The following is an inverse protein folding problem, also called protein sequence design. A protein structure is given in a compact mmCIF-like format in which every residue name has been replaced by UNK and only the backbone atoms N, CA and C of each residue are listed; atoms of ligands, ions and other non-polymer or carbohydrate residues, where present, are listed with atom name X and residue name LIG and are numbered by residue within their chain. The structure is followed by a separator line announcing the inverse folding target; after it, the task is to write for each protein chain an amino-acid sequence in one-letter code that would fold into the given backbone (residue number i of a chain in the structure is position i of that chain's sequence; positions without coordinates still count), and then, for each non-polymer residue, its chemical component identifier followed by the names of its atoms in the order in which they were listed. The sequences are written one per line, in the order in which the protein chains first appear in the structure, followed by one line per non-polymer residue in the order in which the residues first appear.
data_IF_631702700623
#
_entry.id   IF_631702700623
#
_cell.length_a   1.000
_cell.length_b   1.000
_cell.length_c   1.000
_cell.angle_alpha   90.00
_cell.angle_beta   90.00
_cell.angle_gamma   90.00
#
_symmetry.space_group_name_H-M   'P 1'
#
loop_
_entity.id
_entity.type
_entity.pdbx_description
1 polymer ?
#
# COMPACT_ATOMS: atom_id res chain seq x y z
N UNK A 1 -16.67 15.00 28.06
CA UNK A 1 -16.37 14.51 26.84
C UNK A 1 -15.58 14.02 26.64
N UNK A 2 -14.26 14.59 26.97
CA UNK A 2 -13.19 14.01 27.02
C UNK A 2 -12.81 13.18 27.99
N UNK A 3 -11.62 12.39 28.05
CA UNK A 3 -10.71 11.59 29.36
C UNK A 3 -10.15 12.58 29.82
N UNK A 4 -9.34 13.41 29.26
CA UNK A 4 -8.51 14.86 30.67
C UNK A 4 -9.79 15.96 30.87
N UNK A 5 -9.59 16.74 32.03
CA UNK A 5 -9.91 17.72 32.67
C UNK A 5 -9.91 19.14 31.38
N UNK A 6 -10.32 19.79 31.65
CA UNK A 6 -10.32 21.11 30.89
C UNK A 6 -8.93 21.98 31.02
N UNK A 7 -8.19 22.29 30.04
CA UNK A 7 -6.81 23.11 29.82
C UNK A 7 -5.99 22.00 30.34
N UNK A 8 -5.69 20.94 30.15
CA UNK A 8 -4.42 19.74 30.05
C UNK A 8 -4.70 19.26 28.92
N UNK A 9 -4.47 20.03 27.83
CA UNK A 9 -4.01 19.27 26.23
C UNK A 9 -3.00 18.67 26.29
N UNK A 10 -1.73 18.53 27.24
CA UNK A 10 -0.81 18.13 27.30
C UNK A 10 -0.29 16.70 26.44
N UNK A 11 1.00 17.08 25.95
CA UNK A 11 1.16 15.66 25.73
C UNK A 11 1.56 14.38 26.40
N UNK A 12 0.52 13.34 26.40
CA UNK A 12 0.38 12.46 27.66
C UNK A 12 -0.53 12.38 28.99
N UNK A 13 -1.06 13.29 28.78
CA UNK A 13 -2.27 14.12 29.62
C UNK A 13 -3.31 12.57 29.80
N UNK A 14 -3.02 11.30 30.57
CA UNK A 14 -4.05 10.60 30.79
C UNK A 14 -4.72 10.40 32.28
N UNK A 15 -6.05 10.79 32.37
CA UNK A 15 -6.81 10.94 34.08
C UNK A 15 -6.72 9.72 34.41
N UNK A 16 -5.75 8.55 34.01
CA UNK A 16 -5.70 7.42 34.73
C UNK A 16 -4.09 7.05 34.05
N UNK A 17 -3.22 7.11 35.55
CA UNK A 17 -1.98 6.05 35.41
C UNK A 17 -1.22 6.75 34.44
N UNK A 18 0.28 6.40 34.52
CA UNK A 18 1.71 6.87 34.39
C UNK A 18 1.43 7.28 32.80
N UNK A 19 1.91 8.39 32.31
CA UNK A 19 1.58 8.60 30.30
C UNK A 19 2.76 7.25 30.13
N UNK A 20 2.17 6.82 29.09
CA UNK A 20 2.71 5.14 28.18
C UNK A 20 2.56 5.83 26.99
N UNK A 21 3.53 5.71 25.94
CA UNK A 21 3.80 6.02 24.42
C UNK A 21 3.38 4.66 23.59
N UNK A 22 3.51 3.79 24.67
CA UNK A 22 3.37 2.42 23.74
C UNK A 22 2.06 1.70 24.13
N UNK A 23 1.15 1.89 23.03
CA UNK A 23 -0.05 1.36 23.10
C UNK A 23 0.19 -0.33 22.43
N UNK A 24 0.70 -0.65 23.38
CA UNK A 24 0.71 -2.40 23.28
C UNK A 24 2.56 -2.30 22.74
N UNK A 25 2.72 -2.59 23.95
CA UNK A 25 4.37 -3.53 24.10
C UNK A 25 3.89 -4.73 23.87
N UNK A 26 5.18 -5.44 23.43
CA UNK A 26 4.95 -7.05 22.77
C UNK A 26 4.71 -7.92 24.03
N UNK A 27 4.16 -7.41 25.37
CA UNK A 27 3.69 -7.85 26.51
C UNK A 27 2.78 -7.02 27.05
N UNK A 28 1.83 -6.39 26.63
CA UNK A 28 1.14 -5.72 27.04
C UNK A 28 -0.16 -5.72 25.99
N UNK A 29 -1.66 -6.09 25.94
CA UNK A 29 -2.60 -6.53 25.30
C UNK A 29 -3.44 -5.08 25.92
N UNK A 30 -3.61 -4.42 27.26
CA UNK A 30 -4.34 -3.72 28.23
C UNK A 30 -4.44 -2.37 27.10
N UNK A 31 -5.80 -1.84 27.20
CA UNK A 31 -6.11 -0.04 26.59
C UNK A 31 -5.12 0.93 28.06
N UNK A 32 -3.40 0.66 27.91
CA UNK A 32 -3.60 1.31 29.06
C UNK A 32 -2.82 2.65 28.39
N UNK A 33 -3.07 3.23 26.83
CA UNK A 33 -2.78 4.65 26.73
C UNK A 33 -4.71 5.05 26.07
N UNK A 34 -5.62 3.96 25.71
CA UNK A 34 -6.44 4.25 24.96
C UNK A 34 -7.69 5.65 25.54
N UNK A 35 -6.90 6.15 27.08
CA UNK A 35 -7.80 7.35 27.33
C UNK A 35 -6.23 8.36 27.77
N UNK A 36 -5.72 8.54 26.42
CA UNK A 36 -4.55 9.99 26.77
C UNK A 36 -4.76 10.34 25.81
N UNK A 37 -4.49 11.46 25.21
CA UNK A 37 -4.64 12.46 24.17
C UNK A 37 -3.26 12.20 23.56
N UNK A 38 -3.24 11.52 22.26
CA UNK A 38 -2.81 10.97 21.27
C UNK A 38 -2.04 12.56 20.48
N UNK A 39 -0.63 12.87 20.86
CA UNK A 39 0.14 13.93 20.61
C UNK A 39 -0.86 14.80 20.78
N UNK A 40 -1.64 15.08 22.23
CA UNK A 40 -2.54 16.29 22.33
C UNK A 40 -3.78 16.54 21.81
N UNK A 41 -4.06 15.88 21.10
CA UNK A 41 -5.40 15.60 20.47
C UNK A 41 -6.24 15.05 21.51
N UNK A 42 -7.33 15.40 21.98
CA UNK A 42 -8.48 15.35 22.78
C UNK A 42 -8.85 13.81 22.39
N UNK A 43 -9.30 13.27 23.78
CA UNK A 43 -9.35 11.60 23.48
C UNK A 43 -11.09 11.81 24.06
N UNK A 44 -11.70 11.11 22.87
CA UNK A 44 -13.12 11.02 23.83
C UNK A 44 -12.96 9.99 24.42
N UNK A 45 -13.92 10.52 25.92
CA UNK A 45 -14.71 9.59 26.82
C UNK A 45 -15.27 8.46 25.91
N UNK A 46 -15.22 7.51 25.27
CA UNK A 46 -16.04 6.39 24.94
C UNK A 46 -16.82 5.40 25.67
N UNK A 47 -16.14 5.33 27.32
CA UNK A 47 -17.29 4.80 28.23
C UNK A 47 -18.52 5.64 28.65
N UNK A 48 -19.09 7.07 27.96
CA UNK A 48 -19.77 7.92 28.18
C UNK A 48 -21.06 7.63 27.29
N UNK A 49 -22.33 7.27 27.82
CA UNK A 49 -22.76 6.98 26.26
C UNK A 49 -23.32 8.00 25.69
N UNK A 50 -23.06 9.04 26.32
CA UNK A 50 -23.69 10.35 25.28
C UNK A 50 -21.93 10.75 24.22
N UNK A 51 -21.26 9.91 24.58
CA UNK A 51 -20.12 10.15 23.15
C UNK A 51 -20.00 9.03 22.40
N UNK A 52 -20.88 7.83 23.18
CA UNK A 52 -20.69 6.84 21.67
C UNK A 52 -21.99 7.04 21.13
N UNK A 53 -22.98 8.01 21.75
CA UNK A 53 -24.16 8.18 20.68
C UNK A 53 -23.77 8.98 19.47
N UNK A 54 -22.95 10.25 19.84
CA UNK A 54 -22.62 10.84 19.31
C UNK A 54 -21.92 10.20 18.02
N UNK A 55 -20.38 9.45 18.37
CA UNK A 55 -19.67 8.26 17.28
C UNK A 55 -21.19 7.39 16.40
N UNK A 56 -22.30 6.32 17.10
CA UNK A 56 -23.53 6.42 16.19
C UNK A 56 -24.11 7.26 15.46
N UNK A 57 -23.94 8.51 15.73
CA UNK A 57 -25.07 9.55 14.59
C UNK A 57 -23.91 9.78 13.32
N UNK A 58 -22.69 9.51 13.53
CA UNK A 58 -21.74 10.17 12.38
C UNK A 58 -21.87 8.63 11.66
N UNK A 59 -21.60 7.18 12.14
CA UNK A 59 -21.46 6.45 11.38
C UNK A 59 -22.28 5.69 10.85
N UNK A 60 -24.35 5.84 11.49
CA UNK A 60 -25.07 5.96 10.38
C UNK A 60 -25.15 6.66 9.50
N UNK A 61 -24.65 7.83 9.34
CA UNK A 61 -25.34 8.78 8.51
C UNK A 61 -24.25 8.36 7.36
N UNK A 62 -23.03 7.91 7.74
CA UNK A 62 -21.79 7.03 6.24
C UNK A 62 -22.74 6.30 6.21
N UNK A 63 -23.36 4.95 6.89
CA UNK A 63 -23.67 4.04 6.32
C UNK A 63 -25.09 4.49 5.45
N UNK A 64 -25.97 4.97 6.04
CA UNK A 64 -27.47 5.61 5.38
C UNK A 64 -26.78 6.50 4.02
N UNK A 65 -25.82 7.23 3.95
CA UNK A 65 -25.16 7.44 2.36
C UNK A 65 -24.81 6.59 1.74
N UNK A 66 -24.54 5.25 1.99
CA UNK A 66 -24.09 3.71 1.09
C UNK A 66 -22.49 3.53 1.48
N UNK A 67 -21.65 3.98 1.78
CA UNK A 67 -20.53 3.63 2.62
C UNK A 67 -20.67 2.23 3.11
N UNK A 68 -19.80 1.52 2.50
CA UNK A 68 -20.07 0.15 3.10
C UNK A 68 -18.45 -0.69 3.26
N UNK A 69 -17.19 0.36 3.90
CA UNK A 69 -16.13 -0.12 4.02
C UNK A 69 -15.59 0.57 4.92
N UNK A 70 -14.92 0.39 5.97
CA UNK A 70 -14.30 1.63 6.72
C UNK A 70 -12.49 1.47 7.31
N UNK A 71 -11.60 2.61 7.08
CA UNK A 71 -10.54 2.70 7.15
C UNK A 71 -11.18 3.39 8.93
N UNK A 72 -10.67 2.61 9.84
CA UNK A 72 -10.64 3.15 11.16
C UNK A 72 -9.33 3.76 11.42
N UNK A 73 -9.00 5.28 11.77
CA UNK A 73 -8.10 5.88 12.20
C UNK A 73 -7.47 5.84 13.57
N UNK A 74 -6.23 5.26 13.92
CA UNK A 74 -5.61 5.36 15.56
C UNK A 74 -6.35 4.33 16.14
N UNK A 75 -6.63 3.41 15.60
CA UNK A 75 -7.44 1.93 16.07
C UNK A 75 -6.53 1.26 17.22
N UNK A 76 -5.29 1.91 17.43
CA UNK A 76 -4.50 0.96 18.24
C UNK A 76 -5.00 1.64 19.38
N UNK A 77 -5.33 3.16 19.54
CA UNK A 77 -5.11 3.79 21.01
C UNK A 77 -6.98 3.48 20.73
N UNK A 78 -7.40 2.67 20.62
CA UNK A 78 -9.20 2.75 21.02
C UNK A 78 -9.54 1.93 21.61
N UNK A 79 -10.48 1.98 22.51
CA UNK A 79 -11.03 0.62 23.36
C UNK A 79 -11.66 0.23 22.57
N UNK A 80 -11.39 -1.53 22.00
CA UNK A 80 -12.36 -2.58 21.35
C UNK A 80 -13.79 -2.80 21.74
N UNK A 81 -13.66 -2.63 22.92
CA UNK A 81 -15.63 -3.20 23.22
C UNK A 81 -16.32 -2.18 23.39
N UNK A 82 -15.57 -0.76 23.35
CA UNK A 82 -16.02 0.60 23.01
C UNK A 82 -16.39 0.91 21.90
N UNK A 83 -15.59 0.35 20.68
CA UNK A 83 -15.65 1.16 19.44
C UNK A 83 -16.62 -0.22 18.83
N UNK A 84 -16.38 -1.09 18.92
CA UNK A 84 -17.39 -2.10 18.11
C UNK A 84 -18.85 -2.05 19.14
N UNK A 85 -19.21 -1.34 19.94
CA UNK A 85 -20.21 -1.24 20.08
C UNK A 85 -21.25 -0.10 19.35
N UNK A 86 -20.55 0.59 18.86
CA UNK A 86 -20.87 1.38 17.94
C UNK A 86 -20.59 0.61 16.50
N UNK A 87 -19.69 0.03 15.77
CA UNK A 87 -19.29 -0.13 14.89
C UNK A 87 -20.12 -0.90 14.36
N UNK A 88 -20.26 -2.25 14.74
CA UNK A 88 -20.84 -3.89 14.77
C UNK A 88 -22.66 -3.44 14.68
N UNK A 89 -23.23 -2.46 15.00
CA UNK A 89 -24.65 -2.37 14.64
C UNK A 89 -24.89 -1.97 13.18
N UNK A 90 -23.59 -1.87 12.28
CA UNK A 90 -23.97 -2.06 10.82
C UNK A 90 -23.14 -3.07 10.07
N UNK A 91 -24.17 -3.56 8.90
CA UNK A 91 -23.16 -4.74 8.18
C UNK A 91 -22.49 -4.45 7.16
N UNK A 92 -20.98 -3.49 7.59
CA UNK A 92 -19.61 -3.39 6.87
C UNK A 92 -19.24 -4.62 5.91
N UNK A 93 -19.01 -4.48 4.54
CA UNK A 93 -18.25 -5.33 3.70
C UNK A 93 -16.96 -5.54 4.40
N UNK A 94 -15.91 -4.46 4.65
CA UNK A 94 -15.02 -4.75 5.50
C UNK A 94 -14.61 -3.79 6.13
N UNK A 95 -13.80 -3.56 7.32
CA UNK A 95 -13.06 -2.61 7.72
C UNK A 95 -11.87 -3.42 8.33
N UNK A 96 -11.23 -2.15 8.30
CA UNK A 96 -9.79 -2.34 8.67
C UNK A 96 -8.97 -1.21 9.61
N UNK A 97 -8.51 -1.47 10.71
CA UNK A 97 -7.81 -0.81 11.54
C UNK A 97 -6.28 -0.15 10.75
N UNK A 98 -5.96 0.74 11.52
CA UNK A 98 -4.65 1.42 11.13
C UNK A 98 -3.92 0.97 12.39
N UNK A 99 -2.66 -0.02 12.08
CA UNK A 99 -2.24 -0.64 12.86
C UNK A 99 -0.48 -0.41 12.75
N UNK A 100 0.18 -0.16 14.23
CA UNK A 100 1.62 0.69 13.94
C UNK A 100 2.54 -0.47 13.91
N UNK A 101 2.49 -1.30 13.28
CA UNK A 101 4.26 -2.46 13.83
C UNK A 101 4.24 -3.23 15.18
N UNK A 102 2.89 -3.49 15.37
CA UNK A 102 2.82 -4.47 16.75
C UNK A 102 2.63 -5.91 16.21
N UNK A 103 2.54 -6.17 17.28
CA UNK A 103 2.09 -8.02 17.46
C UNK A 103 0.52 -7.61 17.51
N UNK A 104 -0.38 -8.58 16.53
CA UNK A 104 -1.71 -8.44 16.80
C UNK A 104 -2.08 -9.10 18.09
N UNK A 105 -3.18 -8.03 18.28
CA UNK A 105 -4.04 -8.25 19.70
C UNK A 105 -5.62 -9.24 19.12
N UNK A 106 -5.62 -10.27 19.76
CA UNK A 106 -6.56 -11.07 18.94
C UNK A 106 -7.80 -10.66 19.32
N UNK A 107 -8.01 -9.81 20.10
CA UNK A 107 -9.70 -9.22 20.16
C UNK A 107 -9.75 -8.18 19.09
N UNK A 108 -9.04 -7.51 19.03
CA UNK A 108 -9.13 -6.56 17.90
C UNK A 108 -9.76 -7.63 16.61
N UNK A 109 -9.01 -8.06 15.88
CA UNK A 109 -9.74 -8.83 14.54
C UNK A 109 -10.84 -9.57 14.56
N UNK A 110 -11.44 -10.08 15.98
CA UNK A 110 -12.45 -10.64 16.37
C UNK A 110 -13.87 -9.79 16.35
N UNK A 111 -13.30 -8.66 17.15
CA UNK A 111 -15.00 -7.60 17.31
C UNK A 111 -14.48 -6.45 16.10
N UNK A 112 -13.53 -5.46 16.06
CA UNK A 112 -13.33 -4.75 14.79
C UNK A 112 -13.32 -4.91 13.09
N UNK A 113 -12.15 -5.27 13.05
CA UNK A 113 -11.71 -5.86 11.73
C UNK A 113 -10.24 -6.08 11.69
N UNK A 114 -9.87 -5.71 10.34
CA UNK A 114 -8.79 -6.45 9.77
C UNK A 114 -7.36 -5.37 10.08
N UNK A 115 -6.29 -5.59 10.27
CA UNK A 115 -4.80 -4.80 10.54
C UNK A 115 -4.33 -4.53 9.15
N UNK A 116 -3.98 -3.11 9.51
CA UNK A 116 -3.22 -2.49 8.33
C UNK A 116 -1.90 -3.04 8.31
N UNK A 117 -1.41 -3.85 8.09
CA UNK A 117 0.10 -4.11 8.23
C UNK A 117 1.20 -3.31 6.99
N UNK A 118 1.57 -2.39 7.59
CA UNK A 118 2.93 -1.62 7.07
C UNK A 118 3.54 -1.60 6.65
N UNK A 119 4.23 -2.76 7.61
CA UNK A 119 5.35 -3.42 7.52
C UNK A 119 5.88 -4.59 6.38
N UNK A 120 5.34 -5.20 5.42
CA UNK A 120 5.35 -5.65 4.80
C UNK A 120 6.21 -4.47 3.25
N UNK A 121 5.60 -3.69 3.30
CA UNK A 121 6.11 -2.62 2.20
C UNK A 121 7.86 -2.51 2.99
N UNK A 122 8.33 -2.84 4.09
CA UNK A 122 9.96 -2.78 4.15
C UNK A 122 10.36 -4.22 3.80
N UNK A 123 10.34 -4.90 3.20
CA UNK A 123 10.75 -6.17 3.06
C UNK A 123 10.36 -6.08 1.73
N UNK A 124 9.73 -5.62 0.78
CA UNK A 124 9.39 -5.32 -0.44
C UNK A 124 10.53 -4.31 -0.97
N UNK A 125 10.77 -3.04 -0.15
CA UNK A 125 11.70 -1.92 -0.51
C UNK A 125 13.06 -2.23 -0.29
N UNK A 126 13.29 -3.34 0.48
CA UNK A 126 13.91 -4.03 0.52
C UNK A 126 15.13 -4.32 -0.24
N UNK A 127 13.71 -5.40 -0.78
CA UNK A 127 14.51 -6.93 -1.78
C UNK A 127 14.53 -5.74 -3.22
N UNK A 128 13.73 -4.75 -3.48
CA UNK A 128 13.87 -3.79 -4.76
C UNK A 128 14.15 -2.53 -4.81
N UNK A 129 14.72 -1.86 -3.85
CA UNK A 129 15.52 -0.59 -3.32
C UNK A 129 16.88 -0.45 -2.68
N UNK A 130 16.26 -1.37 -1.68
CA UNK A 130 17.71 -0.70 -0.77
C UNK A 130 19.04 -1.32 -0.77
N UNK A 131 18.91 -2.80 -1.02
CA UNK A 131 20.08 -4.09 -0.48
C UNK A 131 20.92 -4.53 -2.01
N UNK A 132 22.64 -3.95 -1.44
CA UNK A 132 23.40 -3.93 -2.89
C UNK A 132 23.20 -5.13 -2.83
N UNK A 133 22.66 -6.44 -1.66
CA UNK A 133 22.66 -7.94 -2.04
C UNK A 133 21.18 -8.09 -2.75
N UNK A 134 21.79 -8.39 -3.91
CA UNK A 134 20.34 -9.12 -4.44
C UNK A 134 19.88 -10.31 -4.49
N UNK A 135 20.57 -11.27 -3.55
CA UNK A 135 20.24 -12.31 -3.05
C UNK A 135 18.64 -12.62 -1.90
N UNK A 136 18.76 -11.57 -1.81
CA UNK A 136 17.70 -11.34 -0.90
C UNK A 136 15.94 -11.20 -1.81
N UNK A 137 16.06 -11.02 -3.02
CA UNK A 137 14.82 -11.18 -3.85
C UNK A 137 14.39 -11.96 -4.38
N UNK A 138 14.63 -12.98 -4.32
CA UNK A 138 14.00 -14.84 -4.65
C UNK A 138 12.99 -14.11 -2.66
N UNK A 139 13.82 -14.33 -1.79
CA UNK A 139 14.00 -14.46 -0.72
C UNK A 139 12.40 -14.29 0.25
N UNK A 140 11.88 -13.05 -1.01
CA UNK A 140 10.64 -11.96 -0.31
C UNK A 140 9.58 -13.04 -0.84
N UNK A 141 9.34 -14.42 -1.32
CA UNK A 141 8.37 -14.95 -1.37
C UNK A 141 8.09 -16.56 -0.91
N UNK A 142 9.14 -16.40 0.21
CA UNK A 142 9.20 -17.45 1.07
C UNK A 142 8.38 -16.79 2.48
N UNK A 143 8.12 -15.75 2.60
CA UNK A 143 7.21 -14.91 3.83
C UNK A 143 5.53 -15.98 3.75
N UNK A 144 5.66 -16.47 4.83
CA UNK A 144 4.28 -17.04 4.79
C UNK A 144 3.44 -16.59 6.02
N UNK A 145 3.99 -15.26 6.76
CA UNK A 145 3.01 -14.33 7.60
C UNK A 145 3.55 -12.83 7.41
N UNK A 146 2.62 -12.03 7.45
CA UNK A 146 3.33 -10.40 7.82
C UNK A 146 3.90 -10.06 8.40
N UNK A 147 4.56 -8.45 8.26
CA UNK A 147 5.57 -8.87 9.20
C UNK A 147 4.51 -8.50 11.06
N UNK A 148 5.25 -8.88 11.95
CA UNK A 148 4.70 -8.79 13.34
C UNK A 148 3.99 -9.62 13.26
N UNK A 149 4.10 -11.01 12.69
CA UNK A 149 2.89 -12.05 13.06
C UNK A 149 1.12 -11.92 12.24
N UNK A 150 1.20 -10.71 11.71
CA UNK A 150 -0.25 -10.83 11.28
C UNK A 150 -0.30 -11.61 10.13
N UNK A 151 -1.12 -12.30 10.48
CA UNK A 151 -1.72 -13.56 9.08
C UNK A 151 -2.59 -12.67 8.00
N UNK A 152 -2.46 -13.32 7.14
CA UNK A 152 -2.71 -12.97 5.46
C UNK A 152 -3.87 -12.08 5.30
N UNK A 153 -4.73 -13.34 5.90
CA UNK A 153 -6.29 -13.37 5.85
C UNK A 153 -7.11 -12.10 7.15
N UNK A 154 -6.11 -11.49 8.24
CA UNK A 154 -6.33 -10.70 8.60
C UNK A 154 -5.99 -9.44 8.11
N UNK A 155 -5.22 -9.41 7.20
CA UNK A 155 -4.12 -8.01 6.62
C UNK A 155 -4.81 -7.46 5.73
N UNK A 156 -4.36 -6.11 5.71
CA UNK A 156 -4.42 -5.37 4.16
C UNK A 156 -2.81 -4.68 4.24
N UNK A 157 -2.44 -4.74 2.79
CA UNK A 157 -1.39 -4.70 2.53
C UNK A 157 -0.47 -3.37 2.12
N UNK A 158 -0.85 -1.71 2.38
CA UNK A 158 -0.17 -0.74 1.88
C UNK A 158 1.60 -0.83 1.26
N UNK A 159 1.75 -0.27 0.02
CA UNK A 159 3.18 0.23 -0.20
C UNK A 159 3.69 1.16 -0.01
N UNK A 160 2.55 2.06 0.09
CA UNK A 160 2.47 4.05 0.39
C UNK A 160 1.37 4.13 1.46
N UNK A 161 1.46 5.52 2.13
CA UNK A 161 0.26 6.22 2.36
C UNK A 161 1.07 7.38 3.11
N UNK A 162 -0.55 8.21 3.59
CA UNK A 162 -0.05 9.42 4.00
C UNK A 162 0.67 10.27 4.90
N UNK A 163 0.78 9.23 6.08
CA UNK A 163 2.06 9.88 7.10
C UNK A 163 3.44 9.74 6.78
N UNK A 164 3.38 8.34 5.83
CA UNK A 164 4.84 8.47 5.81
C UNK A 164 6.06 8.81 4.56
N UNK A 165 5.39 10.59 4.55
CA UNK A 165 5.61 11.52 3.07
C UNK A 165 7.52 11.43 3.57
N UNK A 166 7.82 11.80 2.40
CA UNK A 166 9.08 12.18 2.54
C UNK A 166 9.04 13.82 1.36
N UNK A 167 9.95 14.59 1.95
CA UNK A 167 10.32 15.87 0.85
C UNK A 167 10.93 15.55 -0.07
N UNK A 168 11.99 14.33 -0.03
CA UNK A 168 12.77 13.91 -1.22
C UNK A 168 12.50 12.33 -1.79
N UNK A 169 13.26 11.78 -2.76
CA UNK A 169 13.11 10.75 -2.31
C UNK A 169 14.04 9.69 -1.78
N UNK A 170 13.38 9.13 -0.93
CA UNK A 170 13.94 8.67 0.30
C UNK A 170 14.22 6.62 -0.09
N UNK A 171 15.12 6.18 -0.19
CA UNK A 171 15.17 4.34 -0.47
C UNK A 171 14.57 3.52 0.18
N UNK A 172 14.26 3.76 1.65
CA UNK A 172 13.66 3.11 2.63
C UNK A 172 12.32 3.82 2.80
N UNK A 173 11.83 4.74 2.36
CA UNK A 173 10.11 4.67 2.56
C UNK A 173 9.84 5.16 0.41
N UNK A 174 9.07 4.35 0.54
CA UNK A 174 8.49 3.88 -0.53
C UNK A 174 7.47 5.45 -1.08
N UNK A 175 7.72 5.83 -1.73
CA UNK A 175 6.69 7.45 -2.32
C UNK A 175 6.76 7.76 -3.93
N UNK A 176 5.75 8.30 -4.20
CA UNK A 176 5.87 8.36 -6.18
C UNK A 176 7.44 9.41 -5.98
N UNK A 177 8.10 10.10 -5.12
CA UNK A 177 8.99 10.54 -5.44
C UNK A 177 10.13 10.12 -6.03
N UNK A 178 10.23 8.06 -5.53
CA UNK A 178 11.56 7.22 -6.10
C UNK A 178 11.25 7.12 -7.66
N UNK A 179 9.64 7.69 -7.82
CA UNK A 179 9.98 7.29 -9.66
C UNK A 179 9.68 5.83 -10.37
N UNK A 180 10.20 5.48 -10.83
CA UNK A 180 9.80 4.18 -11.75
C UNK A 180 10.45 3.01 -10.74
N UNK A 181 11.51 3.19 -9.52
CA UNK A 181 11.50 2.45 -8.43
C UNK A 181 10.77 1.94 -8.12
N UNK A 182 10.01 3.12 -7.60
CA UNK A 182 8.37 2.69 -6.30
C UNK A 182 7.30 2.27 -7.36
N UNK A 183 7.00 2.15 -8.79
CA UNK A 183 5.92 1.85 -9.54
C UNK A 183 6.63 0.52 -9.70
N UNK A 184 8.05 0.20 -9.93
CA UNK A 184 8.42 -1.62 -10.05
C UNK A 184 7.65 -1.73 -8.45
N UNK A 185 7.88 -1.89 -7.39
CA UNK A 185 7.51 -1.85 -5.69
C UNK A 185 6.01 -1.97 -6.42
N UNK A 186 5.38 -0.76 -5.96
CA UNK A 186 3.79 -1.13 -6.72
C UNK A 186 3.36 -2.37 -7.36
N UNK A 187 3.96 -2.55 -8.70
CA UNK A 187 3.30 -3.40 -9.58
C UNK A 187 3.91 -4.88 -8.83
N UNK A 188 4.90 -5.19 -8.07
CA UNK A 188 5.84 -6.42 -7.57
C UNK A 188 4.29 -6.69 -6.55
N UNK A 189 3.86 -5.46 -5.57
CA UNK A 189 3.26 -5.97 -4.51
C UNK A 189 1.50 -6.66 -5.00
N UNK A 190 1.25 -6.13 -6.43
CA UNK A 190 -0.12 -6.28 -7.25
C UNK A 190 0.23 -7.78 -8.20
N UNK A 191 0.98 -7.80 -8.62
CA UNK A 191 1.27 -9.47 -8.89
C UNK A 191 2.03 -10.85 -8.47
N UNK A 192 2.19 -10.47 -7.12
CA UNK A 192 2.57 -11.17 -5.99
C UNK A 192 1.35 -11.73 -5.36
N UNK A 193 0.85 -13.30 -5.61
CA UNK A 193 -0.17 -13.14 -5.29
C UNK A 193 -0.33 -13.37 -3.31
N UNK A 194 0.51 -13.70 -2.50
CA UNK A 194 0.95 -13.56 -1.59
C UNK A 194 0.09 -13.06 -0.82
N UNK A 195 -0.46 -11.36 -0.71
CA UNK A 195 -0.91 -10.44 0.06
C UNK A 195 -2.46 -10.96 -0.55
N UNK A 196 -3.22 -10.92 0.34
CA UNK A 196 -4.70 -11.02 -0.42
C UNK A 196 -5.10 -9.93 -0.39
N UNK A 197 -4.92 -8.80 0.41
CA UNK A 197 -5.72 -7.77 0.26
C UNK A 197 -4.36 -6.83 0.16
N UNK A 198 -4.63 -5.62 -0.86
CA UNK A 198 -3.30 -4.78 -1.07
C UNK A 198 -4.37 -3.25 -1.01
N UNK A 199 -3.80 -1.79 -0.73
CA UNK A 199 -4.76 -1.21 -0.75
C UNK A 199 -3.02 -0.54 -1.93
N UNK A 200 -3.99 0.08 -2.95
CA UNK A 200 -3.41 1.13 -3.88
C UNK A 200 -3.36 2.38 -3.59
N UNK A 201 -2.14 2.81 -3.21
CA UNK A 201 -2.11 4.62 -3.34
C UNK A 201 -2.30 5.20 -4.30
N UNK A 202 -3.07 6.38 -4.30
CA UNK A 202 -2.85 7.58 -5.18
C UNK A 202 -2.42 8.91 -3.93
N UNK A 203 -1.59 9.64 -4.71
CA UNK A 203 -1.37 11.22 -3.74
C UNK A 203 -1.44 12.20 -4.99
N UNK A 204 -1.00 13.19 -4.01
CA UNK A 204 -0.73 14.48 -4.66
C UNK A 204 0.66 14.83 -4.37
N UNK A 205 1.05 16.18 -5.53
CA UNK A 205 2.54 15.95 -5.18
C UNK A 205 3.17 17.38 -4.17
N UNK A 206 3.85 17.63 -3.49
CA UNK A 206 4.50 18.20 -2.69
C UNK A 206 5.65 18.81 -2.55
N UNK A 207 6.12 19.92 -1.93
CA UNK A 207 7.53 20.58 -1.68
C UNK A 207 8.13 20.05 -0.30
N UNK A 208 6.65 20.10 0.69
CA UNK A 208 6.89 20.05 2.15
C UNK A 208 5.90 19.12 2.53
N UNK A 209 6.43 18.23 3.87
CA UNK A 209 5.16 17.47 3.93
C UNK A 209 4.08 17.75 4.70
N UNK A 210 3.93 19.28 4.75
CA UNK A 210 2.63 19.53 5.97
C UNK A 210 1.88 20.21 4.70
N UNK A 211 2.26 20.59 3.43
CA UNK A 211 1.10 20.58 2.42
C UNK A 211 -0.13 19.86 1.97
N UNK A 212 -0.51 20.87 2.19
CA UNK A 212 -2.65 20.07 1.26
C UNK A 212 -2.77 20.15 -0.28
N UNK A 213 -3.75 19.30 -0.37
CA UNK A 213 -3.51 19.24 -1.92
C UNK A 213 -3.54 20.84 -3.13
N UNK A 214 -3.51 19.92 -4.48
CA UNK A 214 -3.59 21.22 -5.61
C UNK A 214 -5.10 21.66 -5.34
N UNK A 215 -3.91 23.48 -5.51
CA UNK A 215 -5.72 24.17 -5.06
C UNK A 215 -5.36 24.61 -3.20
N UNK A 216 -5.18 23.95 -2.75
CA UNK A 216 -4.89 24.23 -0.87
C UNK A 216 -3.43 25.37 -0.40
N UNK A 217 -3.11 26.08 -1.46
CA UNK A 217 -1.68 26.25 -1.09
C UNK A 217 -1.70 28.00 -0.65
N UNK A 218 -3.33 28.24 -0.30
CA UNK A 218 -3.31 29.66 0.66
C UNK A 218 -3.49 30.03 2.16
N UNK A 219 -3.76 28.52 2.54
CA UNK A 219 -3.40 28.77 4.19
C UNK A 219 -4.71 29.21 4.75
N UNK A 220 -5.75 29.13 4.21
CA UNK A 220 -7.43 29.80 4.89
C UNK A 220 -7.76 28.35 5.32
N UNK A 221 -8.67 28.55 6.46
CA UNK A 221 -9.17 27.91 7.41
C UNK A 221 -10.41 27.33 6.68
N UNK A 222 -10.71 27.71 5.25
CA UNK A 222 -11.10 26.41 4.60
C UNK A 222 -10.37 26.87 2.64
N UNK A 223 -10.35 25.67 2.12
CA UNK A 223 -9.75 25.22 1.08
C UNK A 223 -10.68 24.25 0.21
N UNK A 224 -10.70 24.79 -1.36
CA UNK A 224 -11.40 23.33 -1.52
C UNK A 224 -10.21 23.03 -3.01
N UNK A 225 -10.14 21.93 -2.68
CA UNK A 225 -9.03 21.34 -3.18
C UNK A 225 -9.44 21.40 -5.31
N UNK A 226 -8.09 21.32 -6.14
CA UNK A 226 -8.61 21.46 -7.53
C UNK A 226 -9.09 19.87 -7.87
N UNK A 227 -10.00 19.70 -8.49
CA UNK A 227 -10.81 18.66 -9.28
C UNK A 227 -9.61 17.81 -9.70
N UNK A 228 -9.50 16.49 -9.67
CA UNK A 228 -8.64 15.60 -10.44
C UNK A 228 -9.00 15.66 -12.02
N UNK A 229 -10.25 15.61 -12.07
CA UNK A 229 -10.89 16.02 -13.54
C UNK A 229 -11.30 17.41 -13.94
N UNK A 230 -10.35 17.84 -15.41
CA UNK A 230 -10.69 18.91 -16.03
C UNK A 230 -12.35 18.77 -16.57
N UNK A 231 -12.95 20.09 -17.44
CA UNK A 231 -14.27 19.78 -17.94
C UNK A 231 -14.40 19.41 -19.13
N UNK A 232 -13.34 18.53 -19.44
CA UNK A 232 -13.45 17.70 -20.45
C UNK A 232 -13.40 16.11 -20.23
N UNK A 233 -13.35 15.95 -18.88
CA UNK A 233 -13.50 14.37 -18.26
C UNK A 233 -11.68 13.98 -18.40
N UNK A 234 -11.21 14.68 -18.87
CA UNK A 234 -9.27 14.13 -18.38
C UNK A 234 -8.81 14.48 -17.06
N UNK A 235 -8.38 13.51 -16.49
CA UNK A 235 -7.54 13.25 -15.49
C UNK A 235 -6.35 13.98 -15.56
N UNK A 236 -6.62 15.68 -14.62
CA UNK A 236 -5.14 15.75 -14.80
C UNK A 236 -3.65 15.26 -13.52
N UNK A 237 -3.78 13.99 -14.03
CA UNK A 237 -2.97 13.41 -13.53
C UNK A 237 -1.45 13.67 -14.18
N UNK A 238 -0.26 13.18 -12.68
CA UNK A 238 0.75 12.87 -13.51
C UNK A 238 0.77 11.47 -14.57
N UNK A 239 1.94 11.81 -15.49
CA UNK A 239 2.65 10.99 -16.07
C UNK A 239 2.79 9.31 -15.74
N UNK A 240 3.39 8.53 -16.15
CA UNK A 240 3.94 7.17 -15.46
C UNK A 240 5.80 7.34 -15.47
N UNK A 241 6.23 7.74 -14.27
CA UNK A 241 7.61 7.92 -14.34
C UNK A 241 8.37 6.73 -15.14
N UNK A 242 9.07 7.35 -15.75
CA UNK A 242 10.35 6.40 -16.57
C UNK A 242 11.81 6.43 -16.11
N UNK A 243 12.21 7.26 -14.68
CA UNK A 243 13.23 7.69 -14.76
C UNK A 243 12.98 7.40 -13.00
N UNK A 244 14.05 7.58 -12.02
CA UNK A 244 14.57 7.30 -10.62
C UNK A 244 15.66 8.05 -10.47
N UNK A 245 15.40 9.00 -9.29
CA UNK A 245 14.14 9.52 -8.90
C UNK A 245 13.50 10.21 -9.80
N UNK A 246 11.98 10.74 -9.53
CA UNK A 246 11.47 11.63 -10.12
C UNK A 246 12.03 12.38 -9.91
N UNK A 247 12.27 13.48 -11.45
CA UNK A 247 13.04 14.61 -11.54
C UNK A 247 12.09 15.72 -10.07
N UNK A 248 13.34 16.10 -9.35
CA UNK A 248 12.44 17.25 -8.62
C UNK A 248 11.54 18.18 -8.60
N UNK A 249 11.67 18.50 -9.48
CA UNK A 249 11.16 20.07 -10.53
C UNK A 249 9.31 19.60 -10.44
N UNK A 250 8.98 18.66 -11.63
CA UNK A 250 7.94 17.29 -11.39
C UNK A 250 7.56 16.93 -9.93
N UNK A 251 8.26 16.25 -9.02
CA UNK A 251 8.10 15.91 -7.69
C UNK A 251 7.31 16.88 -6.73
N UNK A 252 7.69 18.23 -6.90
CA UNK A 252 7.32 19.20 -6.34
C UNK A 252 6.08 19.97 -7.11
N UNK A 253 5.66 19.92 -7.85
CA UNK A 253 4.59 20.78 -8.93
C UNK A 253 3.78 20.92 -8.65
N UNK A 254 3.02 20.22 -7.11
CA UNK A 254 1.64 20.50 -7.02
C UNK A 254 0.46 19.72 -7.94
N UNK A 255 0.40 18.63 -8.12
CA UNK A 255 0.01 17.81 -9.05
C UNK A 255 -0.94 16.68 -8.83
N UNK A 256 -1.93 16.62 -8.83
CA UNK A 256 -2.56 15.03 -8.50
C UNK A 256 -1.51 13.97 -9.55
N UNK A 257 -1.17 13.05 -8.23
CA UNK A 257 0.18 11.93 -9.43
C UNK A 257 -0.84 10.43 -10.07
N UNK A 258 -1.48 10.56 -9.18
CA UNK A 258 -2.51 9.28 -9.46
C UNK A 258 -1.80 7.94 -9.83
N UNK A 259 -0.98 7.34 -9.45
CA UNK A 259 -0.04 6.18 -9.31
C UNK A 259 -0.97 5.04 -9.88
N UNK A 260 -2.27 5.08 -9.28
CA UNK A 260 -3.66 4.16 -9.58
C UNK A 260 -3.72 4.46 -11.48
N UNK A 261 -3.35 5.11 -11.70
CA UNK A 261 -3.48 5.37 -13.31
C UNK A 261 -1.98 4.78 -14.19
N UNK A 262 -1.05 4.95 -13.78
CA UNK A 262 0.15 4.65 -14.03
C UNK A 262 0.25 3.67 -14.72
N UNK A 263 1.03 3.79 -16.03
CA UNK A 263 1.02 2.40 -16.95
C UNK A 263 1.23 0.82 -15.99
N UNK A 264 0.37 -0.38 -16.71
CA UNK A 264 0.59 -1.41 -15.87
C UNK A 264 -0.12 -1.57 -15.11
N UNK A 265 -0.71 -1.13 -14.07
CA UNK A 265 -1.82 -0.57 -13.01
C UNK A 265 -3.33 -1.46 -12.94
N UNK A 266 -3.68 -0.38 -14.05
CA UNK A 266 -5.36 -1.03 -14.85
C UNK A 266 -5.08 -2.97 -15.05
N UNK A 267 -4.13 -3.18 -15.85
CA UNK A 267 -4.18 -4.30 -16.30
C UNK A 267 -3.76 -5.39 -15.25
N UNK A 268 -2.63 -5.00 -14.21
CA UNK A 268 -2.56 -5.83 -13.02
C UNK A 268 -3.25 -5.96 -11.97
N UNK A 269 -4.58 -5.51 -11.86
CA UNK A 269 -5.52 -5.58 -11.69
C UNK A 269 -6.68 -6.92 -12.09
N UNK A 270 -6.16 -6.86 -13.55
CA UNK A 270 -6.98 -8.03 -14.23
C UNK A 270 -5.69 -9.28 -14.03
N UNK A 271 -4.99 -9.38 -13.49
CA UNK A 271 -3.94 -10.28 -13.84
C UNK A 271 -4.21 -10.61 -12.26
N UNK A 272 -3.88 -10.12 -10.83
CA UNK A 272 -4.48 -10.16 -9.44
C UNK A 272 -5.71 -11.35 -9.35
N UNK A 273 -6.61 -10.95 -10.73
CA UNK A 273 -8.00 -11.41 -9.98
C UNK A 273 -7.99 -12.70 -10.69
N UNK A 274 -6.85 -12.84 -11.69
CA UNK A 274 -6.77 -14.14 -12.44
C UNK A 274 -6.02 -15.35 -11.83
N UNK A 275 -5.06 -14.68 -11.13
CA UNK A 275 -3.54 -15.59 -10.13
C UNK A 275 -3.55 -15.38 -8.71
N UNK A 276 -4.38 -14.34 -8.23
CA UNK A 276 -4.65 -14.25 -6.64
C UNK A 276 -4.61 -15.84 -5.98
N UNK A 277 -4.35 -15.87 -4.96
CA UNK A 277 -3.94 -16.81 -3.94
C UNK A 277 -3.77 -18.09 -4.75
N UNK A 278 -2.90 -18.52 -5.96
CA UNK A 278 -2.11 -19.42 -6.12
C UNK A 278 -0.92 -19.41 -5.60
N UNK A 279 -0.31 -20.87 -5.14
CA UNK A 279 1.37 -20.60 -4.97
C UNK A 279 2.22 -20.23 -6.21
N UNK A 280 3.41 -19.70 -5.34
CA UNK A 280 4.10 -19.43 -6.27
C UNK A 280 5.97 -20.21 -6.16
N UNK A 281 6.45 -20.10 -7.21
CA UNK A 281 7.57 -20.89 -7.26
C UNK A 281 8.63 -20.01 -8.48
N UNK A 282 9.76 -20.29 -7.63
CA UNK A 282 10.62 -19.06 -8.49
C UNK A 282 11.34 -19.76 -9.57
N UNK A 283 11.41 -19.33 -10.76
CA UNK A 283 11.62 -20.01 -12.04
C UNK A 283 13.71 -19.30 -12.31
N UNK A 284 13.38 -17.96 -11.99
CA UNK A 284 14.55 -17.40 -12.05
C UNK A 284 14.71 -16.70 -10.66
N UNK A 285 15.81 -16.61 -10.02
CA UNK A 285 16.26 -15.76 -8.97
C UNK A 285 17.62 -15.68 -8.28
N UNK A 286 18.35 -15.17 -9.48
CA UNK A 286 19.94 -14.81 -9.90
C UNK A 286 19.66 -13.37 -8.88
N UNK A 287 20.80 -13.61 -7.90
CA UNK A 287 21.79 -12.51 -7.57
C UNK A 287 22.41 -11.19 -8.26
N UNK A 288 21.22 -11.07 -9.07
CA UNK A 288 21.51 -9.97 -10.51
C UNK A 288 19.95 -9.10 -10.39
N UNK A 289 19.69 -8.94 -9.58
CA UNK A 289 18.42 -8.08 -9.80
C UNK A 289 16.99 -8.26 -10.71
N UNK A 290 17.41 -9.73 -11.41
CA UNK A 290 16.15 -10.06 -11.81
C UNK A 290 15.62 -11.38 -11.33
N UNK A 291 13.60 -11.05 -11.49
CA UNK A 291 13.49 -12.22 -10.67
C UNK A 291 11.81 -12.88 -11.46
N UNK A 292 11.71 -14.17 -11.68
CA UNK A 292 10.63 -14.61 -12.42
C UNK A 292 10.34 -15.73 -11.65
N UNK A 293 8.96 -15.26 -11.66
CA UNK A 293 8.25 -16.42 -10.49
C UNK A 293 6.90 -17.04 -11.59
N UNK A 294 6.86 -18.39 -11.27
CA UNK A 294 5.25 -18.74 -11.58
C UNK A 294 4.30 -18.26 -10.23
N UNK A 295 2.83 -18.22 -10.87
CA UNK A 295 2.16 -18.21 -9.78
C UNK A 295 0.85 -19.05 -10.20
N UNK A 296 0.80 -20.59 -10.08
CA UNK A 296 0.52 -21.49 -10.12
C UNK A 296 0.43 -21.98 -11.42
N UNK A 297 -0.20 -22.64 -11.97
CA UNK A 297 0.42 -22.66 -14.11
C UNK A 297 -0.23 -21.98 -14.61
N UNK A 298 -0.82 -21.05 -14.11
CA UNK A 298 -1.28 -20.16 -15.16
C UNK A 298 -0.91 -18.78 -15.44
N UNK A 299 0.12 -18.33 -14.61
CA UNK A 299 0.25 -16.83 -14.88
C UNK A 299 2.25 -17.02 -14.41
N UNK A 300 2.99 -15.70 -15.18
CA UNK A 300 4.18 -15.25 -14.78
C UNK A 300 4.11 -14.43 -14.33
N UNK A 301 5.38 -14.32 -13.26
CA UNK A 301 6.05 -12.51 -13.37
C UNK A 301 7.26 -12.63 -13.68
N UNK A 302 7.64 -11.69 -14.15
CA UNK A 302 8.75 -11.61 -14.55
C UNK A 302 9.24 -10.18 -14.27
N UNK A 303 10.38 -9.35 -13.78
CA UNK A 303 10.64 -8.24 -13.25
C UNK A 303 12.16 -7.92 -13.23
N UNK A 304 12.30 -6.93 -13.49
CA UNK A 304 14.00 -6.07 -13.19
C UNK A 304 13.97 -5.63 -12.11
N UNK A 305 14.56 -5.52 -11.03
CA UNK A 305 14.54 -4.13 -10.27
C UNK A 305 14.93 -2.88 -11.03
N UNK A 306 14.11 -2.24 -10.07
CA UNK A 306 14.37 -0.54 -10.48
C UNK A 306 15.88 -0.55 -10.21
N UNK A 307 16.05 0.57 -11.14
CA UNK A 307 17.71 1.20 -11.50
C UNK A 307 17.26 2.86 -10.87
N UNK A 308 18.53 3.97 -9.81
CA UNK A 308 17.92 4.98 -9.91
C UNK A 308 19.71 5.67 -10.08
N UNK A 309 19.07 6.61 -10.63
CA UNK A 309 20.44 7.06 -11.31
C UNK A 309 21.24 8.19 -10.21
N UNK A 310 21.02 8.29 -8.75
CA UNK A 310 21.71 8.97 -8.11
C UNK A 310 22.62 7.92 -6.82
N UNK A 311 22.84 6.71 -7.42
CA UNK A 311 23.35 5.54 -6.71
C UNK A 311 24.74 5.08 -6.84
N UNK A 312 25.78 4.53 -6.10
CA UNK A 312 26.73 4.19 -6.15
C UNK A 312 26.98 2.77 -7.33
N UNK A 313 28.32 2.77 -7.62
CA UNK A 313 28.49 1.31 -8.18
C UNK A 313 28.18 -0.09 -7.71
N UNK A 314 27.55 -0.77 -8.48
CA UNK A 314 26.87 -2.14 -7.91
C UNK A 314 25.51 -2.37 -8.16
N UNK A 315 25.06 -1.17 -8.18
CA UNK A 315 23.30 -0.75 -8.05
C UNK A 315 22.81 -0.38 -9.96
N UNK A 316 23.72 -1.08 -10.75
CA UNK A 316 23.82 -0.62 -11.90
C UNK A 316 22.09 -0.85 -12.69
N UNK A 317 22.25 0.09 -13.88
CA UNK A 317 21.07 -0.17 -14.58
C UNK A 317 20.95 -1.34 -15.52
N UNK A 318 20.39 -2.26 -15.03
CA UNK A 318 19.77 -3.77 -15.39
C UNK A 318 19.53 -3.53 -16.98
N UNK A 319 18.73 -2.82 -17.15
CA UNK A 319 18.32 -2.37 -18.11
C UNK A 319 16.69 -3.34 -19.13
N UNK A 320 16.68 -3.71 -20.11
CA UNK A 320 15.60 -4.47 -20.47
C UNK A 320 16.29 -6.53 -20.32
N UNK A 321 15.45 -6.89 -19.94
CA UNK A 321 15.53 -8.00 -19.65
C UNK A 321 15.60 -9.07 -21.13
N UNK A 322 15.99 -9.56 -21.62
CA UNK A 322 15.13 -10.50 -22.57
C UNK A 322 14.80 -11.96 -22.02
N UNK A 323 13.58 -12.45 -21.75
CA UNK A 323 13.15 -13.62 -21.19
C UNK A 323 13.89 -14.89 -21.99
N UNK A 324 14.09 -14.75 -23.31
CA UNK A 324 14.09 -15.88 -23.88
C UNK A 324 15.31 -16.87 -23.48
N UNK A 325 14.05 -18.44 -23.38
CA UNK A 325 15.26 -19.36 -22.66
C UNK A 325 14.71 -19.22 -21.40
N UNK A 326 13.49 -18.63 -20.41
CA UNK A 326 13.40 -18.74 -19.41
C UNK A 326 11.95 -19.69 -19.44
N UNK A 327 11.95 -21.34 -18.53
CA UNK A 327 11.32 -22.33 -18.67
C UNK A 327 10.08 -21.90 -17.60
N UNK A 328 9.14 -21.19 -17.83
CA UNK A 328 8.11 -20.45 -17.33
C UNK A 328 6.64 -21.73 -17.28
N UNK A 329 6.47 -22.76 -17.87
CA UNK A 329 5.57 -23.78 -17.37
C UNK A 329 4.31 -23.44 -18.03
N UNK A 330 3.83 -22.18 -18.41
CA UNK A 330 2.94 -21.66 -19.11
C UNK A 330 2.34 -22.61 -20.65
N UNK A 331 1.12 -23.07 -20.69
CA UNK A 331 0.87 -23.45 -22.16
C UNK A 331 1.47 -22.76 -23.39
N UNK A 332 1.39 -22.97 -24.73
CA UNK A 332 2.45 -22.63 -25.58
C UNK A 332 0.97 -21.56 -25.86
N UNK A 333 2.07 -20.37 -26.00
CA UNK A 333 0.90 -19.45 -26.73
C UNK A 333 1.37 -17.61 -26.83
N UNK A 334 0.41 -16.86 -27.28
CA UNK A 334 0.82 -15.49 -26.96
C UNK A 334 0.48 -14.96 -25.95
N UNK A 335 1.14 -14.10 -25.25
CA UNK A 335 0.92 -13.59 -24.11
C UNK A 335 0.95 -12.10 -24.07
N UNK A 336 0.04 -11.45 -23.32
CA UNK A 336 0.38 -9.81 -23.14
C UNK A 336 0.55 -9.90 -21.97
N UNK A 337 1.73 -8.62 -22.31
CA UNK A 337 2.50 -8.86 -20.78
C UNK A 337 1.47 -7.21 -20.18
N UNK A 338 -0.10 -7.61 -18.97
CA UNK A 338 -0.87 -7.07 -17.95
C UNK A 338 0.06 -5.86 -17.74
N UNK A 339 1.51 -6.12 -16.80
CA UNK A 339 1.98 -4.92 -16.92
C UNK A 339 2.23 -3.58 -17.75
N UNK A 340 2.45 -3.71 -18.93
CA UNK A 340 2.25 -2.92 -19.70
C UNK A 340 0.94 -2.08 -20.29
N UNK A 341 -0.26 -2.94 -19.96
CA UNK A 341 -1.43 -2.19 -20.38
C UNK A 341 -1.86 -1.25 -19.62
N UNK A 342 -1.90 -0.11 -20.61
CA UNK A 342 -2.51 1.54 -19.92
C UNK A 342 -4.53 1.62 -19.32
N UNK A 343 -5.07 -0.16 -19.30
CA UNK A 343 -6.38 -0.71 -19.18
C UNK A 343 -6.47 -2.08 -18.67
N UNK A 344 -7.95 -1.84 -18.32
CA UNK A 344 -8.07 -3.80 -17.58
C UNK A 344 -7.69 -4.60 -18.74
N UNK A 345 -7.14 -5.89 -18.80
CA UNK A 345 -7.15 -6.38 -19.81
C UNK A 345 -8.67 -7.17 -19.73
N UNK A 346 -9.33 -7.19 -21.15
CA UNK A 346 -10.11 -7.66 -21.36
C UNK A 346 -9.95 -9.05 -22.43
N UNK A 347 -10.75 -10.00 -22.54
CA UNK A 347 -10.34 -11.17 -23.27
C UNK A 347 -10.79 -10.58 -24.53
N UNK A 348 -9.92 -11.24 -25.54
CA UNK A 348 -9.84 -11.23 -26.98
C UNK A 348 -9.12 -10.29 -27.63
N UNK A 349 -8.42 -9.45 -26.47
CA UNK A 349 -7.41 -8.58 -26.96
C UNK A 349 -5.80 -9.34 -27.95
N UNK A 350 -6.16 -8.81 -29.18
CA UNK A 350 -5.14 -9.14 -30.58
C UNK A 350 -3.98 -8.26 -30.24
N UNK A 351 -3.75 -7.51 -29.72
CA UNK A 351 -2.84 -6.06 -29.91
C UNK A 351 -2.63 -5.87 -28.48
N UNK A 352 -1.02 -5.85 -28.03
CA UNK A 352 -0.08 -5.32 -26.78
C UNK A 352 0.57 -5.05 -26.46
N UNK A 353 1.17 -4.47 -25.90
CA UNK A 353 2.49 -3.23 -26.13
C UNK A 353 3.26 -4.17 -26.02
N UNK A 354 3.57 -5.37 -24.94
CA UNK A 354 4.18 -6.04 -24.94
C UNK A 354 3.65 -7.05 -24.73
N UNK A 355 4.53 -8.28 -25.71
CA UNK A 355 3.68 -9.64 -25.70
C UNK A 355 5.33 -10.85 -25.66
N UNK A 356 4.79 -11.72 -24.88
CA UNK A 356 5.44 -12.95 -24.90
C UNK A 356 5.26 -14.01 -25.40
N UNK A 357 5.96 -14.91 -25.97
CA UNK A 357 5.50 -16.36 -26.98
C UNK A 357 6.40 -17.46 -26.66
N UNK A 358 5.34 -17.94 -25.59
CA UNK A 358 6.13 -19.25 -24.81
C UNK A 358 5.88 -20.58 -25.92
N UNK A 359 7.56 -21.30 -26.33
CA UNK A 359 6.88 -22.63 -27.26
C UNK A 359 6.08 -23.73 -27.15
N UNK A 360 5.84 -25.19 -27.51
CA UNK A 360 5.59 -26.09 -26.88
C UNK A 360 6.00 -27.09 -26.01
N UNK A 361 7.64 -26.50 -25.25
CA UNK A 361 8.09 -26.82 -24.52
C UNK A 361 7.86 -26.08 -22.98
N UNK A 362 6.77 -25.04 -23.24
CA UNK A 362 6.80 -24.09 -21.73
C UNK A 362 7.80 -23.67 -21.98
N UNK A 363 8.81 -22.76 -22.83
CA UNK A 363 9.88 -22.46 -22.82
C UNK A 363 9.77 -21.10 -23.73
N UNK A 364 9.98 -19.65 -22.83
CA UNK A 364 9.84 -18.77 -23.50
C UNK A 364 10.83 -18.33 -24.89
N UNK A 365 10.15 -18.24 -26.17
CA UNK A 365 11.01 -18.15 -27.43
C UNK A 365 11.05 -16.51 -27.67
N UNK A 366 10.45 -15.43 -27.17
CA UNK A 366 10.48 -14.47 -27.23
C UNK A 366 9.06 -13.35 -26.30
N UNK A 367 10.18 -12.37 -25.73
CA UNK A 367 9.79 -11.29 -24.98
C UNK A 367 10.83 -10.78 -24.27
N UNK A 368 10.93 -9.62 -23.20
CA UNK A 368 11.39 -9.11 -23.01
C UNK A 368 10.59 -8.08 -21.88
N UNK A 369 11.31 -8.28 -20.60
CA UNK A 369 10.78 -6.79 -19.32
C UNK A 369 11.82 -5.76 -18.94
#
# INVERSE_FOLDING_TARGET
LFHHADGDLGAGSCGVGAPSFLCGSLVTTDCSCCNCDLYGLPDWNTQLQEVREIHYRHIRELHDAGVTMLRLDAALYENVTEIASVLNLFPWDYVYMEWWGEFPVGIHDRYIGNYRDVALRWKITDALATQANLTLLPQILDLSYGTFGVSNEKAIYPIAFHDQRTDKAVQETATYKNGLEYHQQQKFLMAWPWAQRILLWSSYSYSDTEQGPPGCEHGMDTCTPDAVFGRAGVARCMDTPSVSPMPRALAQSRRWVCEHRWAGVAGLVGFRKACGGLPTAVVHGRADGRLAFQVGQKCLVALVRGSNTQRPQGYGRLGAWSLAGLATGLPAGRYCDAASLSSRFKQGVTQCPNVVVVGRSGVVLRGRV
#
